data_IF_133207553020
#
_entry.id   IF_133207553020
#
_cell.length_a   1.000
_cell.length_b   1.000
_cell.length_c   1.000
_cell.angle_alpha   90.00
_cell.angle_beta   90.00
_cell.angle_gamma   90.00
#
_symmetry.space_group_name_H-M   'P 1'
#
loop_
_entity.id
_entity.type
_entity.pdbx_description
1 polymer ?
#
# COMPACT_ATOMS: atom_id res chain seq x y z
N UNK A 1 -11.92 -9.58 29.81
CA UNK A 1 -11.72 -9.11 28.49
C UNK A 1 -13.30 -8.72 28.15
N UNK A 2 -13.54 -7.04 28.40
CA UNK A 2 -14.16 -5.78 28.02
C UNK A 2 -14.81 -6.67 26.54
N UNK A 3 -16.11 -7.04 26.12
CA UNK A 3 -16.82 -7.24 24.97
C UNK A 3 -17.15 -5.76 24.17
N UNK A 4 -16.15 -5.59 23.30
CA UNK A 4 -16.65 -4.49 22.18
C UNK A 4 -17.95 -4.97 20.96
N UNK A 5 -18.07 -4.37 20.82
CA UNK A 5 -19.25 -4.63 19.83
C UNK A 5 -18.55 -4.20 18.44
N UNK A 6 -18.59 -4.70 17.22
CA UNK A 6 -18.78 -4.62 15.95
C UNK A 6 -18.84 -3.07 15.53
N UNK A 7 -19.97 -2.62 16.21
CA UNK A 7 -20.13 -0.87 16.13
C UNK A 7 -19.02 0.23 16.54
N UNK A 8 -18.57 -0.62 17.96
CA UNK A 8 -17.37 0.47 18.47
C UNK A 8 -16.39 -0.10 17.74
N UNK A 9 -15.94 -1.03 17.34
CA UNK A 9 -14.57 -1.75 16.60
C UNK A 9 -14.38 -0.89 15.34
N UNK A 10 -16.03 -0.22 14.42
CA UNK A 10 -15.89 0.24 13.36
C UNK A 10 -15.18 1.83 13.81
N UNK A 11 -15.76 2.22 14.76
CA UNK A 11 -15.09 3.50 15.08
C UNK A 11 -14.02 3.68 15.63
N UNK A 12 -13.05 2.69 15.69
CA UNK A 12 -11.69 2.21 16.01
C UNK A 12 -10.86 2.28 14.67
N UNK A 13 -11.54 2.40 13.23
CA UNK A 13 -11.00 1.73 12.11
C UNK A 13 -9.84 2.66 11.76
N UNK A 14 -8.70 2.62 11.20
CA UNK A 14 -7.83 3.46 10.74
C UNK A 14 -8.19 4.11 9.18
N UNK A 15 -7.89 5.49 9.06
CA UNK A 15 -7.92 6.06 7.85
C UNK A 15 -7.47 5.42 6.80
N UNK A 16 -8.26 5.21 5.61
CA UNK A 16 -7.45 4.48 4.70
C UNK A 16 -6.39 5.01 3.85
N UNK A 17 -5.63 4.09 3.41
CA UNK A 17 -3.79 4.09 2.88
C UNK A 17 -4.17 5.59 1.96
N UNK A 18 -3.41 6.27 1.59
CA UNK A 18 -3.39 7.21 1.07
C UNK A 18 -3.01 6.80 -0.24
N UNK A 19 -4.25 6.90 -1.32
CA UNK A 19 -3.99 6.89 -2.70
C UNK A 19 -2.55 7.90 -3.23
N UNK A 20 -1.58 6.76 -4.20
CA UNK A 20 -0.81 7.16 -4.96
C UNK A 20 -1.20 7.12 -6.37
N UNK A 21 -0.62 8.16 -7.16
CA UNK A 21 -0.17 8.19 -8.77
C UNK A 21 0.73 7.47 -9.14
N UNK A 22 0.19 7.32 -10.32
CA UNK A 22 1.37 6.31 -11.10
C UNK A 22 2.71 6.73 -11.00
N UNK A 23 2.88 7.78 -11.32
CA UNK A 23 3.83 8.67 -11.40
C UNK A 23 4.42 9.13 -9.34
N UNK A 24 3.66 9.00 -9.15
CA UNK A 24 4.27 8.57 -7.31
C UNK A 24 4.76 7.67 -6.94
N UNK A 25 4.43 6.73 -7.82
CA UNK A 25 5.07 5.19 -7.48
C UNK A 25 5.69 5.03 -8.33
N UNK A 26 6.28 5.53 -9.38
CA UNK A 26 7.43 5.65 -9.81
C UNK A 26 8.96 5.91 -9.32
N UNK A 27 8.56 7.08 -8.90
CA UNK A 27 9.18 7.95 -8.15
C UNK A 27 9.84 7.50 -6.86
N UNK A 28 9.38 7.25 -6.06
CA UNK A 28 9.44 5.99 -5.57
C UNK A 28 10.34 4.82 -5.70
N UNK A 29 9.80 3.97 -6.60
CA UNK A 29 11.09 2.86 -6.81
C UNK A 29 11.86 3.36 -7.28
N UNK A 30 12.55 4.41 -8.57
CA UNK A 30 13.32 4.96 -9.05
C UNK A 30 14.53 5.23 -7.90
N UNK A 31 14.05 6.50 -6.74
CA UNK A 31 14.54 6.69 -5.56
C UNK A 31 15.43 5.55 -4.58
N UNK A 32 14.43 4.41 -4.70
CA UNK A 32 14.61 3.13 -3.69
C UNK A 32 15.72 2.15 -4.51
N UNK A 33 16.06 3.07 -6.14
CA UNK A 33 17.20 2.09 -6.63
C UNK A 33 17.43 0.54 -7.33
N UNK A 34 15.15 0.05 -6.95
CA UNK A 34 15.09 -1.29 -7.01
C UNK A 34 14.84 -1.55 -8.74
N UNK A 35 14.82 -2.65 -9.05
CA UNK A 35 13.98 -3.29 -10.63
C UNK A 35 12.59 -3.06 -10.56
N UNK A 36 11.68 -3.22 -10.89
CA UNK A 36 10.24 -3.09 -11.17
C UNK A 36 9.80 -4.57 -10.67
N UNK A 37 10.59 -6.02 -10.96
CA UNK A 37 10.28 -6.84 -10.28
C UNK A 37 10.81 -6.73 -8.70
N UNK A 38 11.75 -6.56 -8.29
CA UNK A 38 12.08 -6.32 -7.11
C UNK A 38 11.20 -5.62 -6.24
N UNK A 39 10.63 -4.57 -6.41
CA UNK A 39 9.86 -3.35 -5.93
C UNK A 39 8.63 -4.47 -5.93
N UNK A 40 7.86 -4.91 -7.21
CA UNK A 40 6.72 -5.72 -6.58
C UNK A 40 6.63 -6.51 -5.50
N UNK A 41 7.84 -7.38 -5.52
CA UNK A 41 8.05 -8.13 -4.68
C UNK A 41 7.78 -7.68 -3.53
N UNK A 42 8.67 -6.57 -2.66
CA UNK A 42 8.40 -5.94 -1.38
C UNK A 42 7.18 -5.45 -0.88
N UNK A 43 6.23 -5.01 -2.27
CA UNK A 43 5.08 -4.58 -1.98
C UNK A 43 3.76 -5.78 -2.09
N UNK A 44 3.90 -7.18 -2.06
CA UNK A 44 3.51 -8.50 -2.24
C UNK A 44 2.73 -8.10 -3.33
N UNK A 45 2.97 -7.36 -4.54
CA UNK A 45 2.07 -7.29 -5.47
C UNK A 45 2.84 -7.74 -6.51
N UNK A 46 1.98 -8.18 -8.04
CA UNK A 46 1.92 -8.58 -9.51
C UNK A 46 3.12 -7.28 -10.23
N UNK A 47 4.59 -8.08 -10.79
CA UNK A 47 5.02 -6.73 -11.66
C UNK A 47 4.05 -5.89 -12.62
N UNK A 48 2.90 -6.61 -13.53
CA UNK A 48 1.83 -6.13 -14.13
C UNK A 48 1.09 -5.01 -13.26
N UNK A 49 1.59 -4.54 -11.96
CA UNK A 49 0.58 -3.70 -10.78
C UNK A 49 1.34 -2.12 -11.30
N UNK A 50 2.61 -2.67 -11.43
CA UNK A 50 4.21 -1.77 -11.47
C UNK A 50 3.83 -0.99 -12.73
N UNK A 51 2.80 0.53 -13.06
CA UNK A 51 2.63 1.32 -14.12
C UNK A 51 4.56 1.96 -14.77
N UNK A 52 5.01 2.12 -15.73
CA UNK A 52 6.61 2.67 -15.79
C UNK A 52 5.84 4.41 -15.77
#
# INVERSE_FOLDING_TARGET
>A
MDQITLREFDHLSVPPASTHKADEIKLIREDTRVSQAVFARMLNISVSTVHE
#
